data_IF_142430112089
#
_entry.id   IF_142430112089
#
_cell.length_a   1.000
_cell.length_b   1.000
_cell.length_c   1.000
_cell.angle_alpha   90.00
_cell.angle_beta   90.00
_cell.angle_gamma   90.00
#
_symmetry.space_group_name_H-M   'P 1'
#
loop_
_entity.id
_entity.type
_entity.pdbx_description
1 polymer ?
#
# COMPACT_ATOMS: atom_id res chain seq x y z
N UNK A 1 15.08 -57.72 -6.06
CA UNK A 1 14.92 -57.24 -7.65
C UNK A 1 13.18 -56.68 -7.93
N UNK A 2 13.74 -54.75 -8.14
CA UNK A 2 12.29 -54.33 -7.87
C UNK A 2 11.37 -53.83 -6.76
N UNK A 3 11.66 -52.68 -6.31
CA UNK A 3 10.22 -51.70 -5.81
C UNK A 3 9.34 -51.81 -6.17
N UNK A 4 8.29 -51.91 -5.72
CA UNK A 4 6.74 -51.41 -5.94
C UNK A 4 6.68 -50.05 -6.03
N UNK A 5 5.97 -49.14 -6.92
CA UNK A 5 5.20 -48.17 -6.89
C UNK A 5 5.41 -47.20 -6.14
N UNK A 6 6.12 -46.01 -6.89
CA UNK A 6 5.68 -44.25 -6.25
C UNK A 6 4.39 -43.47 -7.44
N UNK A 7 3.86 -44.57 -8.12
CA UNK A 7 3.10 -43.89 -9.20
C UNK A 7 1.78 -43.24 -8.70
N UNK A 8 0.91 -43.45 -7.59
CA UNK A 8 -0.65 -43.01 -7.29
C UNK A 8 -0.11 -41.50 -6.72
N UNK A 9 1.25 -41.26 -6.18
CA UNK A 9 0.84 -39.68 -5.72
C UNK A 9 1.33 -38.63 -6.62
N UNK A 10 1.81 -39.09 -7.79
CA UNK A 10 1.70 -37.91 -9.35
C UNK A 10 0.22 -37.97 -9.95
N UNK A 11 -0.18 -38.74 -9.89
CA UNK A 11 -1.90 -39.10 -10.49
C UNK A 11 -2.95 -38.08 -10.05
N UNK A 12 -2.82 -38.45 -8.85
CA UNK A 12 -3.91 -37.76 -7.72
C UNK A 12 -3.53 -36.11 -7.62
N UNK A 13 -2.00 -35.59 -7.57
CA UNK A 13 -1.70 -34.18 -7.75
C UNK A 13 -1.95 -33.75 -9.05
N UNK A 14 -2.35 -34.38 -10.06
CA UNK A 14 -2.48 -33.77 -11.71
C UNK A 14 -4.28 -33.70 -11.37
N UNK A 15 -4.70 -34.00 -10.93
CA UNK A 15 -6.31 -34.85 -10.87
C UNK A 15 -6.50 -33.49 -9.95
N UNK A 16 -6.37 -33.16 -9.02
CA UNK A 16 -6.57 -32.01 -8.09
C UNK A 16 -5.90 -30.70 -8.66
N UNK A 17 -5.10 -30.83 -9.90
CA UNK A 17 -4.81 -29.42 -10.32
C UNK A 17 -5.36 -29.40 -11.60
N UNK A 18 -6.07 -30.24 -12.38
CA UNK A 18 -6.63 -29.98 -13.24
C UNK A 18 -8.14 -29.65 -12.41
N UNK A 19 -8.57 -30.30 -11.54
CA UNK A 19 -10.33 -29.87 -10.92
C UNK A 19 -9.77 -27.98 -10.42
N UNK A 20 -9.40 -27.98 -10.04
CA UNK A 20 -8.67 -26.35 -9.62
C UNK A 20 -8.43 -25.70 -10.53
N UNK A 21 -7.66 -25.81 -11.70
CA UNK A 21 -7.80 -25.18 -13.02
C UNK A 21 -9.52 -25.17 -13.53
N UNK A 22 -10.09 -25.84 -13.82
CA UNK A 22 -11.01 -26.12 -14.10
C UNK A 22 -12.16 -24.90 -13.27
N UNK A 23 -12.30 -25.01 -12.32
CA UNK A 23 -12.81 -24.19 -10.88
C UNK A 23 -12.63 -23.05 -10.26
N UNK A 24 -11.58 -22.66 -11.01
CA UNK A 24 -11.08 -21.29 -11.49
C UNK A 24 -11.50 -20.66 -12.80
N UNK A 25 -11.60 -21.56 -13.86
CA UNK A 25 -11.87 -21.00 -15.14
C UNK A 25 -13.39 -21.23 -15.04
N UNK A 26 -14.25 -21.89 -14.58
CA UNK A 26 -15.50 -21.92 -14.26
C UNK A 26 -16.01 -20.82 -13.63
N UNK A 27 -15.20 -20.48 -12.17
CA UNK A 27 -15.39 -19.08 -11.12
C UNK A 27 -15.27 -17.78 -11.92
N UNK A 28 -13.96 -17.77 -13.10
CA UNK A 28 -13.88 -16.38 -13.41
C UNK A 28 -15.00 -16.19 -14.48
N UNK A 29 -15.48 -17.04 -15.26
CA UNK A 29 -16.16 -16.89 -16.21
C UNK A 29 -17.48 -16.25 -15.84
N UNK A 30 -18.58 -17.46 -14.83
CA UNK A 30 -19.42 -16.82 -13.92
C UNK A 30 -19.17 -15.34 -13.34
N UNK A 31 -18.08 -14.78 -12.93
CA UNK A 31 -17.64 -13.82 -12.75
C UNK A 31 -17.76 -12.46 -13.46
N UNK A 32 -16.83 -12.55 -14.71
CA UNK A 32 -17.17 -11.87 -15.44
C UNK A 32 -18.39 -11.72 -15.95
N UNK A 33 -19.26 -12.47 -16.30
CA UNK A 33 -20.78 -12.83 -16.70
C UNK A 33 -21.75 -12.32 -15.83
N UNK A 34 -21.78 -12.59 -14.97
CA UNK A 34 -22.92 -12.50 -14.06
C UNK A 34 -22.45 -12.10 -12.31
N UNK A 35 -21.08 -11.46 -12.28
CA UNK A 35 -20.96 -11.01 -10.88
C UNK A 35 -21.44 -11.95 -9.98
N UNK A 36 -20.80 -11.84 -8.94
CA UNK A 36 -21.10 -13.19 -7.66
C UNK A 36 -22.42 -13.29 -7.28
N UNK A 37 -23.64 -13.04 -7.83
CA UNK A 37 -24.52 -13.19 -8.00
C UNK A 37 -25.33 -14.84 -7.87
N UNK A 38 -24.32 -15.35 -9.02
CA UNK A 38 -24.90 -16.67 -9.47
C UNK A 38 -23.83 -17.61 -8.74
N UNK A 39 -22.70 -17.47 -8.08
CA UNK A 39 -21.61 -17.98 -7.47
C UNK A 39 -22.25 -18.99 -6.79
N UNK A 40 -21.55 -20.26 -6.96
CA UNK A 40 -21.95 -21.70 -5.84
C UNK A 40 -21.88 -21.05 -4.55
N UNK A 41 -23.23 -22.00 -3.83
CA UNK A 41 -23.46 -21.44 -2.48
C UNK A 41 -22.18 -21.38 -1.66
N UNK A 42 -22.02 -20.53 -0.56
CA UNK A 42 -20.45 -20.78 0.36
C UNK A 42 -20.43 -21.71 0.77
N UNK A 43 -21.53 -23.04 1.03
CA UNK A 43 -20.92 -24.03 2.22
C UNK A 43 -20.56 -25.40 0.70
N UNK A 44 -20.98 -24.90 -0.27
CA UNK A 44 -20.76 -25.96 -2.11
C UNK A 44 -19.24 -25.72 -2.54
N UNK A 45 -18.65 -24.60 -2.07
CA UNK A 45 -17.44 -24.11 -2.16
C UNK A 45 -16.11 -24.22 -1.34
N UNK A 46 -15.51 -24.84 -1.37
CA UNK A 46 -14.46 -24.98 -0.59
C UNK A 46 -12.94 -24.25 -0.80
N UNK A 47 -12.67 -22.49 -0.63
CA UNK A 47 -12.21 -21.90 -1.21
C UNK A 47 -10.91 -21.56 -0.54
N UNK A 48 -9.76 -22.70 -1.02
CA UNK A 48 -8.16 -22.39 -0.30
C UNK A 48 -7.87 -20.70 -0.86
N UNK A 49 -7.22 -20.43 0.37
CA UNK A 49 -6.35 -19.54 -0.15
C UNK A 49 -5.49 -19.32 -1.27
N UNK A 50 -4.82 -20.32 -2.15
CA UNK A 50 -4.31 -20.80 -3.41
C UNK A 50 -5.30 -20.84 -4.31
N UNK A 51 -6.22 -21.10 -4.36
CA UNK A 51 -7.15 -20.96 -5.45
C UNK A 51 -8.32 -19.22 -5.27
N UNK A 52 -8.30 -18.80 -3.92
CA UNK A 52 -8.69 -17.67 -4.33
C UNK A 52 -7.75 -16.26 -5.05
N UNK A 53 -6.49 -17.19 -4.63
CA UNK A 53 -5.43 -16.15 -4.90
C UNK A 53 -5.24 -16.13 -6.60
N UNK A 54 -5.36 -17.55 -6.97
CA UNK A 54 -5.31 -17.68 -8.65
C UNK A 54 -6.74 -17.07 -9.91
N UNK A 55 -7.73 -17.05 -8.66
CA UNK A 55 -9.03 -16.24 -9.30
C UNK A 55 -8.76 -14.84 -9.37
N UNK A 56 -8.15 -14.21 -8.33
CA UNK A 56 -8.01 -12.54 -8.07
C UNK A 56 -6.86 -12.68 -9.04
N UNK A 57 -5.93 -13.37 -9.01
CA UNK A 57 -4.57 -13.09 -10.44
C UNK A 57 -5.34 -13.18 -12.02
N UNK A 58 -6.36 -13.87 -12.38
CA UNK A 58 -6.79 -13.42 -13.44
C UNK A 58 -7.08 -12.72 -14.42
N UNK A 59 -6.41 -12.26 -15.62
CA UNK A 59 -6.61 -11.23 -16.61
C UNK A 59 -7.67 -10.97 -17.51
N UNK A 60 -8.50 -11.95 -17.49
CA UNK A 60 -9.38 -11.87 -17.82
C UNK A 60 -10.75 -11.60 -17.21
N UNK A 61 -10.49 -11.29 -15.51
CA UNK A 61 -11.16 -10.55 -14.61
C UNK A 61 -10.81 -9.33 -14.75
N UNK A 62 -12.26 -8.07 -14.53
CA UNK A 62 -11.88 -6.94 -14.38
C UNK A 62 -11.97 -6.60 -12.94
N UNK A 63 -10.71 -5.41 -12.52
CA UNK A 63 -10.61 -4.92 -11.07
C UNK A 63 -11.87 -4.68 -10.54
N UNK A 64 -13.18 -4.07 -10.91
CA UNK A 64 -14.28 -4.74 -10.10
C UNK A 64 -14.94 -5.47 -9.55
N UNK A 65 -15.25 -6.23 -10.72
CA UNK A 65 -15.21 -7.72 -10.18
C UNK A 65 -14.26 -8.96 -9.37
N UNK A 66 -13.11 -8.61 -9.65
CA UNK A 66 -12.11 -8.86 -8.83
C UNK A 66 -12.51 -8.40 -7.16
N UNK A 67 -12.76 -7.00 -7.02
CA UNK A 67 -13.20 -6.65 -5.40
C UNK A 67 -14.30 -7.28 -4.94
N UNK A 68 -15.67 -7.03 -6.06
CA UNK A 68 -16.51 -7.93 -5.56
C UNK A 68 -16.59 -9.32 -5.05
N UNK A 69 -15.64 -9.75 -5.78
CA UNK A 69 -15.51 -11.60 -5.28
C UNK A 69 -15.01 -11.07 -3.89
N UNK A 70 -13.97 -10.34 -4.20
CA UNK A 70 -13.15 -10.34 -2.23
C UNK A 70 -13.84 -10.34 -1.56
N UNK A 71 -14.66 -9.52 -1.44
CA UNK A 71 -15.88 -8.37 -0.18
C UNK A 71 -16.99 -9.65 -0.08
N UNK A 72 -17.23 -10.68 -1.49
CA UNK A 72 -17.78 -11.41 -1.31
C UNK A 72 -17.23 -12.72 -0.57
N UNK A 73 -16.25 -13.10 -0.77
CA UNK A 73 -15.00 -14.05 0.03
C UNK A 73 -15.71 -13.88 1.33
N UNK A 74 -15.52 -12.50 1.87
CA UNK A 74 -15.24 -12.38 3.31
C UNK A 74 -16.60 -12.26 3.85
N UNK A 75 -17.78 -11.65 2.87
CA UNK A 75 -19.28 -11.50 3.96
C UNK A 75 -19.98 -12.87 4.14
N UNK A 76 -19.52 -13.69 2.84
CA UNK A 76 -20.60 -14.73 3.09
C UNK A 76 -19.97 -16.10 3.51
N UNK A 77 -18.78 -16.12 3.22
CA UNK A 77 -17.48 -17.64 4.32
C UNK A 77 -17.01 -17.48 5.09
N UNK A 78 -16.81 -15.84 5.39
CA UNK A 78 -15.98 -15.51 6.64
C UNK A 78 -14.79 -15.79 6.55
N UNK A 79 -14.23 -15.80 5.43
CA UNK A 79 -12.89 -15.88 5.00
C UNK A 79 -11.90 -15.08 5.59
N UNK A 80 -11.18 -15.48 6.63
CA UNK A 80 -9.85 -14.08 6.86
C UNK A 80 -8.93 -14.17 5.62
N UNK A 81 -8.64 -13.04 5.06
CA UNK A 81 -7.76 -12.54 4.06
C UNK A 81 -6.38 -12.81 4.44
N UNK A 82 -5.61 -13.38 3.50
CA UNK A 82 -3.88 -12.92 3.91
C UNK A 82 -3.56 -12.12 3.89
N UNK A 83 -2.10 -11.57 3.75
CA UNK A 83 -1.73 -10.54 3.29
C UNK A 83 -1.12 -10.73 2.12
N UNK A 84 -0.89 -12.10 1.33
CA UNK A 84 -0.74 -11.62 -0.32
C UNK A 84 -2.58 -11.50 -1.06
N UNK A 85 -3.47 -11.96 -0.27
CA UNK A 85 -4.62 -11.44 -1.20
C UNK A 85 -5.16 -9.70 -0.88
N UNK A 86 -4.56 -9.26 0.03
CA UNK A 86 -4.25 -7.90 0.65
C UNK A 86 -4.20 -7.00 -0.66
N UNK A 87 -2.43 -7.36 -0.18
CA UNK A 87 -1.55 -6.98 -1.52
C UNK A 87 -2.20 -6.97 -2.84
N UNK A 88 -2.44 -7.97 -3.14
CA UNK A 88 -3.03 -8.27 -4.55
C UNK A 88 -3.48 -7.35 -5.13
N UNK A 89 -5.39 -7.69 -4.47
CA UNK A 89 -6.46 -6.65 -4.47
C UNK A 89 -5.88 -5.12 -4.21
N UNK A 90 -5.15 -4.96 -3.31
CA UNK A 90 -5.06 -3.02 -3.24
C UNK A 90 -4.57 -3.16 -4.40
N UNK A 91 -2.76 -3.34 -4.94
CA UNK A 91 -2.59 -2.90 -5.47
C UNK A 91 -3.23 -2.97 -7.36
N UNK A 92 -4.08 -4.20 -7.19
CA UNK A 92 -5.32 -3.93 -8.44
C UNK A 92 -6.20 -2.82 -8.38
N UNK A 93 -6.80 -2.71 -6.91
CA UNK A 93 -7.12 -1.74 -6.99
C UNK A 93 -6.28 0.22 -7.43
N UNK A 94 -5.66 0.28 -6.82
CA UNK A 94 -4.96 1.44 -7.13
C UNK A 94 -4.29 1.30 -8.59
N UNK A 95 -3.57 0.27 -9.32
CA UNK A 95 -3.70 0.61 -10.93
C UNK A 95 -4.89 0.87 -11.63
N UNK A 96 -5.85 0.16 -11.30
CA UNK A 96 -7.42 0.30 -11.98
C UNK A 96 -8.32 1.84 -11.76
N UNK A 97 -7.40 2.63 -10.46
CA UNK A 97 -8.30 3.90 -10.29
C UNK A 97 -8.95 3.84 -9.04
N UNK A 98 -9.70 2.34 -8.47
CA UNK A 98 -10.68 2.29 -7.88
C UNK A 98 -10.23 2.68 -6.42
N UNK A 99 -9.72 3.84 -6.04
CA UNK A 99 -8.95 4.28 -5.09
C UNK A 99 -10.16 4.53 -3.61
N UNK A 100 -11.31 4.94 -3.78
CA UNK A 100 -12.46 4.97 -3.11
C UNK A 100 -12.67 3.65 -2.34
N UNK A 101 -12.22 2.68 -2.64
CA UNK A 101 -12.26 1.11 -2.35
C UNK A 101 -10.77 0.95 -1.19
N UNK A 102 -9.87 1.59 -1.41
CA UNK A 102 -8.79 1.95 -0.27
C UNK A 102 -8.82 1.48 0.73
N UNK A 103 -9.33 2.62 1.31
CA UNK A 103 -9.74 2.69 2.45
C UNK A 103 -10.16 1.86 3.70
N UNK A 104 -11.35 1.41 3.19
CA UNK A 104 -12.31 -0.33 3.13
C UNK A 104 -11.19 -0.94 3.38
N UNK A 105 -10.69 -1.23 2.37
CA UNK A 105 -9.96 -2.54 2.30
C UNK A 105 -8.92 -2.52 3.13
N UNK A 106 -8.30 -1.41 3.58
CA UNK A 106 -7.07 -1.41 4.85
C UNK A 106 -7.69 -1.36 6.01
N UNK A 107 -8.56 -0.66 6.18
CA UNK A 107 -9.62 -1.05 7.39
C UNK A 107 -9.80 -2.44 8.01
N UNK A 108 -10.58 -3.58 6.50
CA UNK A 108 -10.34 -5.09 6.84
C UNK A 108 -9.34 -5.50 7.25
N UNK A 109 -8.51 -5.09 6.59
CA UNK A 109 -7.03 -5.55 6.60
C UNK A 109 -6.60 -5.51 8.09
N UNK A 110 -6.60 -4.22 8.71
CA UNK A 110 -6.45 -4.63 10.26
C UNK A 110 -7.40 -4.98 11.14
N UNK A 111 -9.00 -5.09 11.16
CA UNK A 111 -9.81 -6.21 11.45
C UNK A 111 -9.25 -7.95 11.49
N UNK A 112 -8.72 -7.91 10.55
CA UNK A 112 -7.58 -9.20 10.28
C UNK A 112 -6.66 -9.49 10.82
N UNK A 113 -5.81 -8.03 11.51
CA UNK A 113 -4.81 -8.50 11.89
C UNK A 113 -3.52 -8.65 10.72
N UNK A 114 -3.75 -8.32 9.85
CA UNK A 114 -3.01 -7.94 8.63
C UNK A 114 -1.95 -6.54 8.91
N UNK A 115 -0.81 -6.72 8.18
CA UNK A 115 0.08 -5.83 8.43
C UNK A 115 0.28 -4.95 6.28
N UNK A 116 0.27 -4.28 5.81
CA UNK A 116 0.34 -3.72 4.74
C UNK A 116 2.18 -4.10 4.59
N UNK A 117 2.27 -5.01 2.87
CA UNK A 117 3.54 -4.93 3.17
C UNK A 117 4.55 -3.51 2.10
N UNK A 118 5.42 -3.12 2.12
CA UNK A 118 6.59 -2.02 1.81
C UNK A 118 6.38 -2.13 0.05
N UNK A 119 5.71 -2.84 -0.65
CA UNK A 119 5.71 -2.77 -2.00
C UNK A 119 4.49 -2.28 -2.38
N UNK A 120 3.18 -3.12 -1.34
CA UNK A 120 1.63 -2.72 -1.63
C UNK A 120 1.67 -1.19 -0.79
N UNK A 121 2.37 -1.10 0.13
CA UNK A 121 2.61 0.65 0.20
C UNK A 121 2.88 1.54 -0.56
N UNK A 122 3.97 1.25 -1.51
CA UNK A 122 4.48 2.25 -2.35
C UNK A 122 3.42 2.29 -3.76
N UNK A 123 3.09 1.44 -4.10
CA UNK A 123 2.00 1.46 -4.99
C UNK A 123 0.72 1.78 -4.73
N UNK A 124 0.20 2.27 -3.38
CA UNK A 124 -0.65 2.92 -2.80
C UNK A 124 0.04 4.20 -3.60
N UNK A 125 1.06 4.57 -3.12
CA UNK A 125 1.61 6.08 -2.82
C UNK A 125 1.30 6.88 -4.20
N UNK A 126 1.97 5.70 -5.14
CA UNK A 126 1.76 5.61 -6.71
C UNK A 126 1.00 6.48 -7.23
N UNK A 127 -0.03 5.60 -6.75
CA UNK A 127 -1.44 5.19 -7.60
C UNK A 127 -2.14 6.88 -6.88
N UNK A 128 -2.00 7.48 -5.77
CA UNK A 128 -2.51 8.31 -4.84
C UNK A 128 -2.16 9.45 -5.97
N UNK A 129 -0.83 9.74 -5.61
CA UNK A 129 0.09 10.84 -6.23
C UNK A 129 -0.38 11.04 -7.83
N UNK A 130 -1.09 10.03 -8.51
CA UNK A 130 -1.28 10.07 -9.98
C UNK A 130 -2.88 10.81 -10.38
N UNK A 131 -3.71 10.53 -8.57
CA UNK A 131 -5.32 10.71 -9.06
C UNK A 131 -5.94 12.53 -8.39
N UNK A 132 -4.75 13.03 -7.94
CA UNK A 132 -5.16 13.96 -7.16
C UNK A 132 -6.27 13.92 -5.98
N UNK A 133 -6.74 12.62 -5.38
CA UNK A 133 -7.62 12.33 -4.66
C UNK A 133 -7.09 12.11 -3.15
N UNK A 134 -6.10 12.99 -3.13
CA UNK A 134 -4.94 13.15 -1.66
C UNK A 134 -5.99 13.04 -0.42
N UNK A 135 -6.65 13.38 -0.46
CA UNK A 135 -7.39 13.76 0.76
C UNK A 135 -8.17 12.53 1.67
N UNK A 136 -8.79 12.23 1.18
CA UNK A 136 -9.56 10.40 1.63
C UNK A 136 -8.88 9.50 2.10
N UNK A 137 -7.42 9.39 1.32
CA UNK A 137 -7.22 8.54 1.48
C UNK A 137 -5.54 8.22 2.19
N UNK A 138 -5.10 9.69 2.39
CA UNK A 138 -3.67 9.72 3.45
C UNK A 138 -4.12 9.57 4.44
N UNK A 139 -5.26 9.69 4.81
CA UNK A 139 -6.27 9.56 6.26
C UNK A 139 -6.60 8.88 6.03
N UNK A 140 -6.84 7.77 5.47
CA UNK A 140 -7.11 6.52 5.51
C UNK A 140 -5.85 5.73 5.89
N UNK A 141 -4.81 5.50 5.16
CA UNK A 141 -3.32 4.94 5.31
C UNK A 141 -2.54 4.70 6.25
N UNK A 142 -2.97 6.25 7.06
CA UNK A 142 -2.13 7.13 8.13
C UNK A 142 -3.29 6.77 10.03
N UNK A 143 -4.80 6.70 9.40
CA UNK A 143 -5.79 6.10 11.01
C UNK A 143 -6.05 5.07 10.74
N UNK A 144 -6.17 4.51 9.52
CA UNK A 144 -7.20 3.10 9.26
C UNK A 144 -6.53 1.81 8.93
N UNK A 145 -5.53 2.11 7.88
CA UNK A 145 -4.34 1.37 7.96
C UNK A 145 -3.76 1.11 8.93
N UNK A 146 -3.91 -0.43 9.57
CA UNK A 146 -2.84 -0.87 10.96
C UNK A 146 -1.42 -0.54 10.74
N UNK A 147 -0.73 1.08 11.09
CA UNK A 147 0.73 0.65 12.11
C UNK A 147 -0.07 0.08 13.82
N UNK A 148 -0.60 -0.55 14.01
CA UNK A 148 -0.89 -1.47 14.97
C UNK A 148 0.68 -1.60 15.49
N UNK A 149 1.10 -1.03 16.85
CA UNK A 149 2.69 -1.23 17.49
C UNK A 149 3.70 -1.16 16.61
N UNK A 150 3.67 -1.01 15.57
CA UNK A 150 4.79 -0.85 14.89
C UNK A 150 4.80 0.00 13.95
N UNK A 151 5.51 1.07 14.03
CA UNK A 151 6.23 2.28 13.03
C UNK A 151 6.27 2.10 11.75
N UNK A 152 5.46 2.96 10.72
CA UNK A 152 5.54 2.99 9.33
C UNK A 152 7.21 2.65 9.27
N UNK A 153 7.85 1.85 8.75
CA UNK A 153 9.14 2.17 8.37
C UNK A 153 9.76 3.28 8.39
N UNK A 154 10.99 4.28 8.46
CA UNK A 154 11.34 5.67 8.07
C UNK A 154 11.27 5.65 6.27
N UNK A 155 11.97 4.93 5.86
CA UNK A 155 11.75 4.57 4.70
C UNK A 155 10.43 4.90 3.81
N UNK A 156 9.16 4.39 4.70
CA UNK A 156 7.69 4.32 3.51
C UNK A 156 7.22 5.78 3.99
N UNK A 157 7.92 6.44 4.94
CA UNK A 157 7.45 7.81 5.54
C UNK A 157 8.28 8.71 4.44
N UNK A 158 9.63 8.35 4.78
CA UNK A 158 10.31 8.99 3.40
C UNK A 158 9.83 9.12 2.02
N UNK A 159 9.84 7.76 1.55
CA UNK A 159 8.97 7.88 0.61
C UNK A 159 7.88 8.84 0.04
N UNK A 160 6.74 8.71 1.25
CA UNK A 160 5.38 9.72 1.26
C UNK A 160 5.80 11.35 1.03
N UNK A 161 6.82 11.79 1.86
CA UNK A 161 6.99 13.02 2.37
C UNK A 161 7.63 13.57 1.05
N UNK A 162 8.60 12.85 0.51
CA UNK A 162 9.10 13.48 -1.19
C UNK A 162 8.04 13.11 -1.78
N UNK A 163 6.92 12.27 -1.66
CA UNK A 163 6.03 12.37 -3.03
C UNK A 163 5.16 13.76 -2.84
N UNK A 164 4.66 13.89 -1.45
CA UNK A 164 3.63 15.16 -1.50
C UNK A 164 4.66 16.29 -1.80
N UNK A 165 5.69 16.60 -1.48
CA UNK A 165 6.08 17.54 -1.79
C UNK A 165 6.82 17.47 -3.58
N UNK A 166 6.72 16.73 -3.74
CA UNK A 166 7.44 16.59 -5.23
C UNK A 166 5.57 17.03 -6.30
N UNK A 167 4.60 16.74 -5.64
CA UNK A 167 2.95 16.98 -6.12
C UNK A 167 2.68 18.47 -5.27
N UNK A 168 3.37 19.02 -4.78
CA UNK A 168 3.75 20.57 -4.01
C UNK A 168 2.11 20.35 -3.23
N UNK A 169 2.16 19.69 -2.47
CA UNK A 169 1.10 18.76 -1.42
C UNK A 169 0.91 19.47 0.08
N UNK A 170 1.56 20.77 0.13
CA UNK A 170 1.37 21.64 1.20
C UNK A 170 1.12 20.96 2.74
N UNK A 171 -0.11 20.90 2.41
CA UNK A 171 -1.72 21.11 3.64
C UNK A 171 -1.13 19.41 4.18
N UNK A 172 -1.95 18.68 3.18
CA UNK A 172 -1.37 17.14 3.42
C UNK A 172 0.08 16.56 3.71
N UNK A 173 1.05 17.36 3.17
CA UNK A 173 2.56 17.31 3.77
C UNK A 173 2.48 17.59 5.54
N UNK A 174 2.18 18.74 5.79
CA UNK A 174 2.15 18.99 6.97
C UNK A 174 1.06 18.40 7.97
N UNK A 175 0.18 17.94 7.56
CA UNK A 175 -0.55 16.57 8.33
C UNK A 175 -0.07 15.56 8.36
N UNK A 176 0.61 15.01 7.68
CA UNK A 176 1.91 14.06 7.61
C UNK A 176 3.07 14.24 8.74
N UNK A 177 3.54 15.05 8.61
CA UNK A 177 4.67 15.70 9.20
C UNK A 177 4.02 15.59 10.99
N UNK A 178 3.16 16.63 11.08
CA UNK A 178 2.56 16.76 12.12
C UNK A 178 2.15 15.48 13.49
N UNK A 179 1.27 14.74 12.50
CA UNK A 179 1.36 13.29 13.04
C UNK A 179 2.46 12.28 13.24
N UNK A 180 3.88 12.64 12.63
CA UNK A 180 4.62 11.61 12.53
C UNK A 180 5.46 12.26 13.71
N UNK A 181 5.30 13.63 14.06
CA UNK A 181 6.14 14.17 15.68
C UNK A 181 5.40 13.80 16.55
N UNK A 182 3.75 13.51 16.25
CA UNK A 182 3.15 12.94 17.78
C UNK A 182 3.13 11.68 17.83
N UNK A 183 3.77 10.52 17.11
CA UNK A 183 4.13 9.53 16.86
C UNK A 183 5.05 9.16 18.02
N UNK A 184 5.12 8.98 19.37
CA UNK A 184 6.14 8.94 20.31
C UNK A 184 7.42 7.87 19.98
N UNK A 185 7.19 6.58 18.80
CA UNK A 185 7.71 5.54 18.81
C UNK A 185 8.79 6.18 16.98
N UNK A 186 8.23 7.14 16.49
CA UNK A 186 8.83 7.59 15.03
C UNK A 186 10.25 8.64 15.53
N UNK A 187 11.17 7.80 14.95
CA UNK A 187 12.14 9.12 15.14
C UNK A 187 12.66 9.07 13.49
N UNK A 188 12.80 10.43 13.39
CA UNK A 188 12.89 10.53 12.18
C UNK A 188 14.39 10.79 11.48
N UNK A 189 15.01 9.86 10.87
CA UNK A 189 16.45 9.89 10.29
C UNK A 189 16.81 10.94 9.46
N UNK A 190 18.07 11.16 8.99
CA UNK A 190 18.55 12.12 8.55
C UNK A 190 18.34 12.73 6.92
N UNK A 191 17.48 11.27 6.81
CA UNK A 191 16.91 11.29 5.12
C UNK A 191 15.63 12.18 5.30
N UNK A 192 14.61 11.98 6.18
CA UNK A 192 13.39 12.57 6.82
C UNK A 192 13.56 13.98 7.16
N UNK A 193 14.70 14.56 7.87
CA UNK A 193 14.53 15.79 8.18
C UNK A 193 15.72 16.59 7.32
N UNK A 194 16.39 16.08 5.90
CA UNK A 194 16.39 16.57 4.78
C UNK A 194 15.26 17.11 3.75
N UNK A 195 14.22 15.60 3.80
CA UNK A 195 12.81 16.07 3.03
C UNK A 195 12.33 16.95 3.50
N UNK A 196 12.39 17.88 4.99
CA UNK A 196 11.23 18.31 5.63
C UNK A 196 11.90 19.57 5.57
N UNK A 197 13.25 19.99 5.83
CA UNK A 197 13.77 20.75 5.77
C UNK A 197 13.45 21.76 4.28
N UNK A 198 14.07 20.73 3.39
CA UNK A 198 13.40 20.85 1.75
C UNK A 198 12.32 21.86 1.84
N UNK A 199 11.21 20.64 1.98
CA UNK A 199 10.04 21.44 1.85
C UNK A 199 9.31 22.26 2.18
N UNK A 200 9.45 22.69 3.47
CA UNK A 200 9.19 23.85 4.41
C UNK A 200 10.19 24.97 3.95
N UNK A 201 11.29 24.67 3.71
CA UNK A 201 11.99 25.55 2.47
C UNK A 201 11.25 26.70 1.59
N UNK A 202 10.96 25.54 0.39
CA UNK A 202 10.56 25.77 -0.92
C UNK A 202 9.25 26.27 -0.55
N UNK A 203 8.17 26.46 0.04
CA UNK A 203 7.11 26.77 0.64
C UNK A 203 7.52 28.10 1.35
N UNK A 204 8.41 28.62 1.63
CA UNK A 204 8.69 29.91 2.31
C UNK A 204 8.70 29.77 3.74
N UNK A 205 8.54 28.78 4.66
CA UNK A 205 8.51 28.01 6.15
C UNK A 205 9.45 28.13 6.18
N UNK A 206 10.25 29.48 6.36
CA UNK A 206 11.79 29.42 6.82
C UNK A 206 11.93 28.93 8.57
N UNK A 207 10.81 29.39 9.46
CA UNK A 207 10.72 29.42 10.60
C UNK A 207 10.74 27.59 10.91
N UNK A 208 10.36 27.01 10.47
CA UNK A 208 9.83 25.50 10.48
C UNK A 208 11.04 24.84 10.06
N UNK A 209 11.12 25.48 8.85
CA UNK A 209 12.92 24.62 8.10
C UNK A 209 13.94 24.84 8.72
N UNK A 210 14.36 26.15 9.63
CA UNK A 210 15.78 26.80 10.63
C UNK A 210 15.13 25.60 11.82
N UNK A 211 14.19 25.45 12.34
CA UNK A 211 14.12 24.84 13.72
C UNK A 211 14.31 23.21 13.38
N UNK A 212 14.16 22.57 12.52
CA UNK A 212 14.02 21.19 12.10
C UNK A 212 16.00 21.02 11.94
N UNK A 213 16.62 22.14 11.32
CA UNK A 213 18.03 21.85 11.29
C UNK A 213 18.54 21.67 12.21
N UNK A 214 17.86 22.98 13.35
CA UNK A 214 18.74 23.16 14.80
C UNK A 214 18.97 21.52 15.04
N UNK A 215 18.00 21.31 14.94
CA UNK A 215 17.05 19.98 15.85
C UNK A 215 18.07 18.28 15.29
N UNK A 216 17.85 18.35 13.94
CA UNK A 216 18.56 17.55 13.54
C UNK A 216 20.62 17.77 13.88
N UNK A 217 20.95 18.93 13.81
CA UNK A 217 22.11 19.35 14.33
C UNK A 217 22.39 18.56 16.03
N UNK A 218 21.68 19.29 16.97
CA UNK A 218 21.44 18.68 18.25
C UNK A 218 21.62 17.36 18.35
N UNK A 219 20.72 16.68 17.53
CA UNK A 219 20.93 14.92 17.56
C UNK A 219 21.76 14.51 17.40
N UNK A 220 22.86 15.08 17.25
CA UNK A 220 24.38 14.14 17.17
C UNK A 220 24.26 13.14 15.58
N UNK A 221 23.12 13.50 14.63
CA UNK A 221 23.33 12.61 13.54
C UNK A 221 23.84 13.01 12.67
N UNK A 222 25.18 13.03 12.92
CA UNK A 222 26.51 14.04 11.89
C UNK A 222 27.47 13.33 10.81
N UNK A 223 26.50 12.10 10.40
CA UNK A 223 27.81 11.42 9.44
C UNK A 223 26.91 11.38 8.23
N UNK A 224 26.53 12.23 7.36
CA UNK A 224 26.18 13.05 6.07
C UNK A 224 25.64 13.74 5.95
N UNK A 225 26.32 15.05 5.97
CA UNK A 225 25.82 16.78 6.18
C UNK A 225 24.87 16.39 5.22
N UNK A 226 24.13 17.44 5.11
CA UNK A 226 22.85 17.74 4.17
C UNK A 226 24.04 18.47 3.01
N UNK A 227 23.44 18.58 1.79
CA UNK A 227 24.04 19.27 0.54
C UNK A 227 23.14 20.26 0.73
N UNK A 228 24.19 21.43 1.81
CA UNK A 228 23.56 22.38 2.44
C UNK A 228 23.94 23.69 1.12
N UNK A 229 24.84 23.70 0.63
CA UNK A 229 25.63 24.74 -0.62
C UNK A 229 24.15 24.27 -1.58
N UNK A 230 23.77 22.98 -2.43
CA UNK A 230 22.98 22.99 -3.20
C UNK A 230 21.27 23.50 -2.88
N UNK A 231 20.96 23.17 -1.62
CA UNK A 231 19.53 23.58 -0.90
C UNK A 231 20.05 25.23 -0.37
N UNK A 232 20.87 25.52 0.21
CA UNK A 232 20.88 27.07 0.03
C UNK A 232 21.03 27.75 -1.60
N UNK A 233 22.02 27.55 -2.28
CA UNK A 233 21.63 27.37 -3.62
C UNK A 233 20.49 27.66 -4.30
N UNK A 234 19.80 26.79 -4.28
CA UNK A 234 18.56 26.93 -4.71
C UNK A 234 17.64 27.77 -3.93
N UNK A 235 17.80 27.91 -3.24
CA UNK A 235 17.17 29.41 -2.04
C UNK A 235 17.65 30.71 -2.85
N UNK A 236 18.77 30.43 -3.38
CA UNK A 236 19.24 31.99 -3.73
C UNK A 236 19.20 32.32 -5.19
N UNK A 237 19.21 31.07 -5.65
CA UNK A 237 18.36 31.37 -7.23
C UNK A 237 16.94 31.45 -7.64
N UNK A 238 16.01 30.47 -7.14
CA UNK A 238 14.65 31.05 -6.43
C UNK A 238 14.43 32.75 -6.42
N UNK A 239 15.05 32.96 -5.10
CA UNK A 239 14.31 33.85 -4.38
C UNK A 239 15.14 35.19 -5.49
N UNK A 240 16.41 35.07 -6.53
CA UNK A 240 16.52 36.29 -7.17
C UNK A 240 16.09 35.87 -8.91
N UNK A 241 15.26 35.17 -9.06
CA UNK A 241 15.02 35.32 -10.41
C UNK A 241 13.48 35.35 -10.24
N UNK A 242 12.78 35.43 -9.04
CA UNK A 242 11.15 35.99 -9.30
C UNK A 242 11.32 37.36 -8.80
N UNK A 243 11.40 37.94 -10.36
CA UNK A 243 10.84 39.55 -10.84
C UNK A 243 9.56 39.08 -11.47
#
# INVERSE_FOLDING_TARGET
MRHGRPFLVKEQRSASQLGDILLVASITKTLSSSGTRNLPDPHTLSLSEPLLLQILRAQSLHPSKKLDFFKWCSLTHNIKHSARTYSHILRTASRAGFLHEVPHLLHSMKEDGVVVDSQTFKALLDAFIRSDMYNSVLAALLLEGGCSSQVPNSIACNELLVALRKADMRVEFKQVFDKLRENKGFEMDNWGYNICIHAFGCWGDLGTSLSLFKEMKDSNLESVGPDLPLIIASFMCSAWLGR
#
